data_IF_321855921142
#
_entry.id   IF_321855921142
#
_cell.length_a   1.000
_cell.length_b   1.000
_cell.length_c   1.000
_cell.angle_alpha   90.00
_cell.angle_beta   90.00
_cell.angle_gamma   90.00
#
_symmetry.space_group_name_H-M   'P 1'
#
loop_
_entity.id
_entity.type
_entity.pdbx_description
1 polymer ?
#
# COMPACT_ATOMS: atom_id res chain seq x y z
N UNK A 1 -13.11 -7.45 -9.13
CA UNK A 1 -11.53 -6.51 -8.81
C UNK A 1 -11.57 -5.49 -9.96
N UNK A 2 -11.28 -4.08 -9.45
CA UNK A 2 -11.34 -3.13 -9.71
C UNK A 2 -9.95 -3.03 -10.87
N UNK A 3 -10.07 -2.16 -11.55
CA UNK A 3 -9.16 -1.62 -12.70
C UNK A 3 -7.56 -1.16 -11.98
N UNK A 4 -7.67 -0.25 -10.76
CA UNK A 4 -7.09 -0.44 -9.91
C UNK A 4 -6.27 -1.18 -8.93
N UNK A 5 -6.86 -2.44 -8.46
CA UNK A 5 -6.43 -3.52 -8.05
C UNK A 5 -5.32 -4.02 -8.63
N UNK A 6 -6.03 -4.24 -9.92
CA UNK A 6 -5.57 -5.09 -10.79
C UNK A 6 -3.95 -4.25 -11.49
N UNK A 7 -4.09 -3.11 -11.39
CA UNK A 7 -2.63 -2.10 -12.00
C UNK A 7 -1.72 -2.82 -11.12
N UNK A 8 -1.83 -3.27 -10.08
CA UNK A 8 -0.56 -3.65 -8.82
C UNK A 8 0.10 -5.12 -9.69
N UNK A 9 -0.39 -5.18 -10.28
CA UNK A 9 0.63 -6.79 -11.09
C UNK A 9 1.53 -6.17 -11.84
N UNK A 10 2.71 -6.83 -11.39
CA UNK A 10 4.02 -6.27 -12.03
C UNK A 10 4.70 -5.03 -11.74
N UNK A 11 3.60 -4.39 -10.99
CA UNK A 11 4.25 -2.89 -10.73
C UNK A 11 5.31 -3.09 -9.30
N UNK A 12 6.26 -2.36 -9.15
CA UNK A 12 6.98 -1.65 -8.47
C UNK A 12 6.30 -1.43 -6.70
N UNK A 13 7.01 -2.34 -5.82
CA UNK A 13 6.81 -1.82 -4.57
C UNK A 13 7.13 0.16 -4.05
N UNK A 14 6.22 1.01 -4.11
CA UNK A 14 5.65 2.19 -4.06
C UNK A 14 6.12 2.51 -2.11
N UNK A 15 6.01 1.07 -1.29
CA UNK A 15 6.21 1.52 -0.19
C UNK A 15 7.23 1.65 0.84
N UNK A 16 8.24 0.60 0.26
CA UNK A 16 9.42 0.39 0.53
C UNK A 16 10.24 0.74 1.76
N UNK A 17 9.52 -0.14 2.93
CA UNK A 17 9.60 -0.45 4.44
C UNK A 17 11.54 -1.46 4.49
N UNK A 18 12.08 -0.31 5.01
CA UNK A 18 13.59 -0.89 5.19
C UNK A 18 13.46 -1.82 5.89
N UNK A 19 14.35 -2.85 5.16
CA UNK A 19 14.61 -4.16 6.13
C UNK A 19 13.03 -5.26 5.95
N UNK A 20 12.49 -4.49 5.13
CA UNK A 20 10.79 -5.67 5.41
C UNK A 20 10.65 -5.51 3.43
N UNK A 21 11.05 -4.37 2.84
CA UNK A 21 10.51 -4.85 1.44
C UNK A 21 11.25 -5.89 0.83
N UNK A 22 10.41 -6.57 -0.07
CA UNK A 22 11.03 -7.62 -1.13
C UNK A 22 11.79 -7.25 -2.67
N UNK A 23 11.46 -6.04 -2.68
CA UNK A 23 11.69 -5.43 -4.16
C UNK A 23 11.33 -6.44 -4.68
N UNK A 24 10.60 -6.94 -4.93
CA UNK A 24 10.37 -8.13 -6.05
C UNK A 24 8.67 -7.83 -6.67
N UNK A 25 8.39 -7.16 -8.24
CA UNK A 25 7.55 -7.06 -8.39
C UNK A 25 6.01 -8.35 -8.60
N UNK A 26 6.46 -9.36 -8.73
CA UNK A 26 5.61 -10.10 -8.77
C UNK A 26 5.19 -10.44 -7.33
N UNK A 27 5.34 -9.80 -6.70
CA UNK A 27 4.67 -9.49 -4.77
C UNK A 27 3.86 -8.44 -4.54
N UNK A 28 3.83 -7.88 -5.31
CA UNK A 28 3.04 -6.18 -5.23
C UNK A 28 1.81 -6.07 -5.30
N UNK A 29 1.17 -6.01 -5.15
CA UNK A 29 -0.64 -5.85 -4.41
C UNK A 29 -0.88 -4.74 -4.20
N UNK A 30 -2.44 -4.25 -4.16
CA UNK A 30 -2.92 -2.71 -3.77
C UNK A 30 -3.25 -2.77 -2.67
N UNK A 31 -2.10 -2.19 -1.83
CA UNK A 31 -2.64 -2.08 -0.31
C UNK A 31 -3.55 -1.16 0.25
N UNK A 32 -4.24 -1.67 0.83
CA UNK A 32 -5.79 -0.57 1.02
C UNK A 32 -5.55 0.28 2.41
N UNK A 33 -5.75 1.59 2.68
CA UNK A 33 -5.80 2.10 3.84
C UNK A 33 -6.77 1.56 4.58
N UNK A 34 -5.63 1.41 5.61
CA UNK A 34 -6.30 0.55 7.21
C UNK A 34 -7.25 1.83 7.82
N UNK A 35 -6.97 3.40 7.86
CA UNK A 35 -8.04 4.04 8.55
C UNK A 35 -9.30 4.66 8.31
N UNK A 36 -10.13 4.49 8.95
CA UNK A 36 -11.81 4.56 8.34
C UNK A 36 -12.07 6.03 8.15
N UNK A 37 -10.94 7.23 8.36
CA UNK A 37 -11.23 8.66 7.63
C UNK A 37 -11.15 8.10 5.47
N UNK A 38 -10.61 6.76 5.37
CA UNK A 38 -10.64 6.56 3.55
C UNK A 38 -11.95 5.73 3.85
N UNK A 39 -12.86 5.55 4.65
CA UNK A 39 -14.56 4.74 4.07
C UNK A 39 -14.37 3.59 4.93
N UNK A 40 -12.93 3.17 5.32
CA UNK A 40 -13.09 1.63 6.00
C UNK A 40 -13.45 1.82 6.90
N UNK A 41 -14.60 0.32 7.48
CA UNK A 41 -15.19 0.05 8.44
C UNK A 41 -15.46 -1.56 8.71
N UNK A 42 -16.17 -1.57 9.55
CA UNK A 42 -16.40 -3.04 10.05
C UNK A 42 -17.49 -3.97 9.06
N UNK A 43 -16.24 -4.71 8.02
CA UNK A 43 -16.34 -5.45 6.85
C UNK A 43 -16.96 -4.02 5.70
N UNK A 44 -15.99 -3.27 5.62
CA UNK A 44 -16.44 -2.57 4.81
C UNK A 44 -14.71 -1.83 4.18
N UNK A 45 -14.37 -2.13 2.89
CA UNK A 45 -13.06 -1.58 2.84
C UNK A 45 -13.25 0.04 2.41
N UNK A 46 -11.76 0.04 2.42
CA UNK A 46 -11.55 1.84 2.37
C UNK A 46 -11.80 1.78 0.36
N UNK A 47 -12.09 3.30 0.03
CA UNK A 47 -12.68 3.40 -1.41
C UNK A 47 -10.68 3.06 -1.64
N UNK A 48 -11.75 2.68 -2.96
CA UNK A 48 -10.39 2.21 -3.99
C UNK A 48 -8.64 2.53 -3.98
N UNK A 49 -8.73 4.37 -4.22
CA UNK A 49 -7.95 4.65 -4.81
C UNK A 49 -6.97 5.73 -3.22
N UNK A 50 -7.82 5.14 -2.25
CA UNK A 50 -6.84 4.84 -1.04
C UNK A 50 -6.11 4.04 -0.78
N UNK A 51 -4.95 3.82 -1.14
CA UNK A 51 -4.23 2.78 -1.32
C UNK A 51 -2.83 3.01 -2.07
N UNK A 52 -1.89 1.80 -2.05
CA UNK A 52 -0.35 2.25 -2.51
C UNK A 52 0.25 0.57 -2.99
N UNK A 53 0.78 0.69 -4.15
CA UNK A 53 1.30 -0.38 -4.76
C UNK A 53 2.92 -0.92 -3.54
N UNK A 54 2.57 -1.51 -2.84
CA UNK A 54 2.71 -2.50 -1.71
C UNK A 54 3.34 -4.20 -1.87
N UNK A 55 4.52 -4.65 -1.57
CA UNK A 55 4.77 -5.91 -1.77
C UNK A 55 4.25 -6.62 -0.69
N UNK A 56 3.54 -7.86 -0.63
CA UNK A 56 3.02 -8.57 0.07
C UNK A 56 3.58 -8.35 1.45
N UNK A 57 4.85 -7.94 2.13
CA UNK A 57 5.40 -7.83 3.45
C UNK A 57 5.17 -6.40 3.99
N UNK A 58 5.26 -5.60 3.00
CA UNK A 58 5.19 -4.16 3.39
C UNK A 58 3.29 -4.17 3.55
N UNK A 59 2.99 -4.38 3.29
CA UNK A 59 1.26 -4.50 3.30
C UNK A 59 1.17 -5.30 4.80
N UNK A 60 1.87 -6.43 4.58
CA UNK A 60 1.60 -6.89 6.49
C UNK A 60 2.30 -6.31 7.54
N UNK A 61 3.33 -5.42 6.95
CA UNK A 61 3.99 -4.68 7.76
C UNK A 61 3.02 -3.41 8.31
N UNK A 62 2.38 -2.63 7.57
CA UNK A 62 1.21 -1.28 7.45
C UNK A 62 0.47 -1.97 8.14
N UNK A 63 -0.71 -3.53 7.95
CA UNK A 63 -1.57 -3.68 8.23
C UNK A 63 -1.30 -4.19 10.12
N UNK A 64 -0.74 -4.90 10.28
CA UNK A 64 -0.53 -5.49 11.63
C UNK A 64 1.17 -5.14 12.13
N UNK A 65 1.85 -4.33 11.34
CA UNK A 65 3.18 -4.27 12.06
C UNK A 65 4.22 -5.34 12.05
N UNK A 66 3.56 -6.43 11.16
CA UNK A 66 4.71 -7.89 11.19
C UNK A 66 5.92 -7.69 10.44
N UNK A 67 7.12 -8.25 10.85
CA UNK A 67 8.48 -7.88 10.38
C UNK A 67 9.13 -6.50 10.94
N UNK A 68 8.48 -6.04 11.73
CA UNK A 68 8.99 -4.24 12.15
C UNK A 68 8.87 -3.97 13.39
N UNK A 69 9.91 -5.18 14.27
CA UNK A 69 10.26 -4.79 15.60
C UNK A 69 10.89 -3.28 15.95
N UNK A 70 11.51 -2.79 14.74
CA UNK A 70 12.41 -1.72 14.64
C UNK A 70 11.32 -0.37 14.76
N UNK A 71 10.63 -0.27 14.05
CA UNK A 71 9.94 0.76 13.94
C UNK A 71 8.06 1.03 14.72
N UNK A 72 8.09 1.95 14.83
CA UNK A 72 6.49 2.49 15.70
C UNK A 72 5.69 2.74 14.25
N UNK A 73 4.05 2.66 14.74
CA UNK A 73 3.20 2.60 14.07
C UNK A 73 3.43 3.65 13.07
N UNK A 74 3.88 5.01 13.74
CA UNK A 74 3.42 6.38 13.33
C UNK A 74 4.76 6.49 12.52
N UNK A 75 5.71 5.65 12.35
CA UNK A 75 7.10 5.20 11.37
C UNK A 75 6.52 4.59 10.20
N UNK A 76 5.83 3.30 10.71
CA UNK A 76 5.29 2.43 9.09
C UNK A 76 4.32 3.19 8.50
N UNK A 77 3.01 3.95 9.20
CA UNK A 77 2.24 4.60 8.69
C UNK A 77 2.56 5.75 7.81
N UNK A 78 3.69 6.48 8.16
CA UNK A 78 4.52 7.71 6.98
C UNK A 78 4.99 6.75 5.84
N UNK A 79 6.15 5.63 6.21
CA UNK A 79 6.28 4.88 4.88
C UNK A 79 5.06 4.74 4.10
N UNK A 80 3.79 4.28 4.39
CA UNK A 80 2.82 4.11 3.55
C UNK A 80 2.40 4.88 3.22
N UNK A 81 2.42 5.84 3.87
CA UNK A 81 1.89 6.86 3.10
C UNK A 81 2.69 8.09 2.03
N UNK A 82 3.61 7.97 2.42
CA UNK A 82 4.57 8.12 0.70
C UNK A 82 4.07 7.13 0.03
N UNK A 83 4.04 6.21 0.16
CA UNK A 83 4.31 4.86 -0.75
C UNK A 83 2.49 5.40 -1.41
N UNK A 84 1.96 5.53 -1.00
CA UNK A 84 -0.03 6.12 -1.63
C UNK A 84 0.25 7.14 -2.07
N UNK A 85 1.57 8.43 -1.97
CA UNK A 85 1.32 9.71 -2.73
C UNK A 85 1.80 9.36 -3.58
N UNK A 86 3.40 8.60 -3.96
CA UNK A 86 4.23 7.86 -5.10
C UNK A 86 2.75 7.04 -6.08
N UNK A 87 2.09 6.39 -5.39
CA UNK A 87 1.20 5.53 -6.49
C UNK A 87 0.15 6.09 -6.82
N UNK A 88 -0.31 7.48 -6.24
CA UNK A 88 -1.20 8.39 -7.35
C UNK A 88 -0.69 8.71 -8.25
N UNK A 89 0.61 9.29 -8.70
CA UNK A 89 1.15 9.72 -9.24
C UNK A 89 1.26 8.83 -10.17
N UNK A 90 1.90 7.04 -10.53
CA UNK A 90 1.78 6.26 -11.01
C UNK A 90 0.01 6.26 -11.76
N UNK A 91 -0.89 6.35 -10.99
CA UNK A 91 -1.99 6.05 -11.10
C UNK A 91 -2.63 6.92 -12.24
N UNK A 92 -1.76 8.40 -11.80
CA UNK A 92 -2.62 9.39 -12.81
C UNK A 92 -2.41 9.25 -14.21
N UNK A 93 -0.67 8.67 -14.07
CA UNK A 93 -0.03 8.63 -15.24
C UNK A 93 -0.36 7.40 -15.97
N UNK A 94 -1.20 6.73 -15.48
CA UNK A 94 -2.13 5.84 -16.02
C UNK A 94 -3.25 5.68 -16.69
N UNK A 95 -4.09 6.86 -16.45
CA UNK A 95 -5.25 7.16 -16.54
C UNK A 95 -6.41 6.68 -15.66
N UNK A 96 -5.62 5.79 -14.52
CA UNK A 96 -7.06 5.38 -13.86
C UNK A 96 -7.65 5.77 -12.69
N UNK A 97 -7.09 7.28 -12.57
CA UNK A 97 -7.76 8.66 -11.92
C UNK A 97 -7.02 9.30 -12.63
#
# INVERSE_FOLDING_TARGET
MSRITKSANGEDCQVRIIGVCKGDPAYTIWSHCRHGAAGKGRGIKSIDVAGAYACTACDAAYDQLQGVPHMSRSEVDLDWFHGHMRSLVILTNKGLI
#
